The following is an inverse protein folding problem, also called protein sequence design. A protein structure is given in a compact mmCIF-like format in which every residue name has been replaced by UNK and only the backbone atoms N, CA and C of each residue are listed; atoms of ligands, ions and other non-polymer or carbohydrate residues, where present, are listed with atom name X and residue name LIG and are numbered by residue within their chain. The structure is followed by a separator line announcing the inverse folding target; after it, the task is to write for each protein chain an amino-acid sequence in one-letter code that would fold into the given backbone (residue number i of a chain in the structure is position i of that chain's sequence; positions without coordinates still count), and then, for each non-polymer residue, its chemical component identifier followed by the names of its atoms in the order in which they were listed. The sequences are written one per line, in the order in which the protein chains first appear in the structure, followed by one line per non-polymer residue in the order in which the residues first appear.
data_IF_234993438820
#
_entry.id   IF_234993438820
#
_cell.length_a   1.000
_cell.length_b   1.000
_cell.length_c   1.000
_cell.angle_alpha   90.00
_cell.angle_beta   90.00
_cell.angle_gamma   90.00
#
_symmetry.space_group_name_H-M   'P 1'
#
loop_
_entity.id
_entity.type
_entity.pdbx_description
1 polymer ?
#
# COMPACT_ATOMS: atom_id res chain seq x y z
N UNK A 1 9.76 4.64 -29.37
CA UNK A 1 8.64 3.83 -29.40
C UNK A 1 7.58 4.05 -28.32
N UNK A 2 8.33 4.05 -26.54
CA UNK A 2 7.80 4.31 -25.63
C UNK A 2 7.04 6.00 -25.25
N UNK A 3 7.89 6.94 -26.31
CA UNK A 3 8.20 8.31 -26.54
C UNK A 3 6.56 8.18 -27.19
N UNK A 4 5.65 7.50 -27.72
CA UNK A 4 4.21 8.02 -28.37
C UNK A 4 3.21 8.11 -27.01
N UNK A 5 3.09 7.52 -25.93
CA UNK A 5 1.97 6.94 -25.22
C UNK A 5 1.99 8.35 -23.97
N UNK A 6 3.48 9.14 -23.50
CA UNK A 6 3.35 10.08 -22.34
C UNK A 6 4.28 10.84 -22.96
N UNK A 7 4.33 11.72 -21.74
CA UNK A 7 5.12 12.73 -21.10
C UNK A 7 6.69 11.78 -21.41
N UNK A 8 7.64 12.80 -22.37
CA UNK A 8 9.30 12.42 -22.88
C UNK A 8 9.99 11.77 -22.08
N UNK A 9 9.99 12.55 -20.65
CA UNK A 9 10.46 12.33 -19.35
C UNK A 9 9.98 11.25 -18.64
N UNK A 10 9.00 10.88 -18.68
CA UNK A 10 8.41 9.48 -18.06
C UNK A 10 8.87 8.17 -19.00
N UNK A 11 8.59 8.30 -20.03
CA UNK A 11 9.20 7.58 -21.19
C UNK A 11 10.38 6.96 -21.18
N UNK A 12 11.40 8.04 -21.10
CA UNK A 12 12.99 8.40 -20.64
C UNK A 12 13.18 7.33 -19.20
N UNK A 13 12.38 7.87 -18.33
CA UNK A 13 12.51 6.69 -16.56
C UNK A 13 12.26 5.27 -17.37
N UNK A 14 11.18 5.11 -17.92
CA UNK A 14 10.23 3.57 -17.82
C UNK A 14 11.30 2.75 -18.44
N UNK A 15 12.28 3.49 -19.91
CA UNK A 15 13.03 2.69 -20.55
C UNK A 15 14.26 2.57 -19.82
N UNK A 16 14.91 3.58 -18.92
CA UNK A 16 15.68 2.70 -18.06
C UNK A 16 15.64 1.72 -17.00
N UNK A 17 14.67 2.04 -16.78
CA UNK A 17 13.97 1.00 -15.67
C UNK A 17 13.93 -0.70 -16.15
N UNK A 18 13.46 -0.58 -17.18
CA UNK A 18 13.31 -1.49 -18.18
C UNK A 18 14.81 -2.21 -18.44
N UNK A 19 15.55 -0.98 -18.86
CA UNK A 19 17.19 -1.87 -19.17
C UNK A 19 17.55 -2.07 -17.97
N UNK A 20 17.73 -1.81 -16.46
CA UNK A 20 18.21 -2.20 -15.72
C UNK A 20 17.52 -3.43 -15.12
N UNK A 21 16.26 -3.97 -15.53
CA UNK A 21 15.50 -4.79 -15.16
C UNK A 21 16.24 -6.16 -15.76
N UNK A 22 16.00 -5.94 -17.16
CA UNK A 22 16.34 -6.76 -18.02
C UNK A 22 18.00 -7.20 -18.09
N UNK A 23 19.17 -6.83 -18.12
CA UNK A 23 19.96 -6.47 -18.24
C UNK A 23 20.73 -6.85 -16.70
N UNK A 24 19.90 -6.62 -15.64
CA UNK A 24 20.82 -6.58 -14.11
C UNK A 24 21.82 -5.82 -14.03
N UNK A 25 21.69 -4.60 -15.02
CA UNK A 25 23.12 -3.86 -14.62
C UNK A 25 22.61 -2.83 -13.87
N UNK A 26 23.01 -2.13 -12.89
CA UNK A 26 22.94 -0.94 -12.03
C UNK A 26 22.92 0.12 -13.15
N UNK A 27 22.16 1.48 -13.14
CA UNK A 27 21.79 2.56 -13.60
C UNK A 27 23.18 3.47 -13.85
N UNK A 28 24.01 3.35 -12.97
CA UNK A 28 24.73 4.38 -13.25
C UNK A 28 26.25 3.56 -14.16
N UNK A 29 26.06 1.88 -14.05
CA UNK A 29 26.81 1.37 -15.04
C UNK A 29 25.95 1.51 -16.33
N UNK A 30 25.36 1.33 -16.71
CA UNK A 30 24.30 1.36 -17.63
C UNK A 30 24.33 3.48 -18.40
N UNK A 31 24.47 4.27 -17.95
CA UNK A 31 25.03 5.54 -17.91
C UNK A 31 26.09 6.00 -18.35
N UNK A 32 27.32 5.30 -17.79
CA UNK A 32 28.63 5.80 -17.87
C UNK A 32 29.47 5.16 -19.13
N UNK A 33 28.86 3.66 -19.31
CA UNK A 33 29.22 2.60 -20.28
C UNK A 33 28.94 2.39 -21.23
N UNK A 34 29.63 3.35 -22.51
CA UNK A 34 28.77 3.68 -23.50
C UNK A 34 29.13 2.74 -24.82
N UNK A 35 29.78 1.36 -24.25
CA UNK A 35 30.44 0.40 -24.64
C UNK A 35 29.89 -1.20 -24.53
N UNK A 36 29.16 -0.71 -23.93
CA UNK A 36 28.13 -1.75 -23.42
C UNK A 36 27.38 -2.58 -24.66
N UNK A 37 27.32 -3.66 -24.79
CA UNK A 37 26.53 -4.08 -25.96
C UNK A 37 25.27 -5.08 -25.39
N UNK A 38 23.94 -5.49 -25.65
CA UNK A 38 23.16 -6.01 -25.85
C UNK A 38 23.41 -7.19 -26.41
N UNK A 39 22.73 -8.57 -25.56
CA UNK A 39 22.97 -9.69 -26.28
C UNK A 39 21.76 -9.90 -26.82
N UNK A 40 21.41 -10.85 -27.77
CA UNK A 40 20.26 -11.12 -28.62
C UNK A 40 19.16 -11.52 -27.68
N UNK A 41 19.52 -12.24 -26.07
CA UNK A 41 18.53 -12.77 -24.92
C UNK A 41 17.83 -11.33 -24.27
N UNK A 42 19.10 -9.85 -23.75
CA UNK A 42 18.76 -9.34 -23.70
C UNK A 42 17.82 -7.92 -24.90
N UNK A 43 18.13 -8.49 -26.14
CA UNK A 43 17.21 -7.68 -26.69
C UNK A 43 15.61 -8.47 -26.69
N UNK A 44 15.68 -9.63 -26.97
CA UNK A 44 14.35 -10.09 -26.73
C UNK A 44 13.39 -10.05 -25.44
N UNK A 45 14.08 -10.02 -24.69
CA UNK A 45 13.65 -9.72 -23.41
C UNK A 45 13.38 -8.47 -23.13
N UNK A 46 13.83 -7.04 -23.53
CA UNK A 46 13.36 -6.01 -23.47
C UNK A 46 12.18 -5.93 -24.82
N UNK A 47 12.06 -6.34 -25.77
CA UNK A 47 11.23 -6.49 -26.68
C UNK A 47 9.81 -6.76 -25.96
N UNK A 48 10.02 -8.05 -25.13
CA UNK A 48 8.65 -9.08 -24.56
C UNK A 48 8.52 -7.80 -23.19
N UNK A 49 9.32 -6.97 -22.42
CA UNK A 49 9.23 -6.28 -21.67
C UNK A 49 8.15 -4.85 -22.31
N UNK A 50 8.69 -4.15 -22.79
CA UNK A 50 8.16 -2.95 -23.51
C UNK A 50 6.75 -3.65 -24.61
N UNK A 51 6.35 -4.68 -24.78
CA UNK A 51 5.22 -5.37 -25.23
C UNK A 51 4.07 -5.15 -24.15
N UNK A 52 4.72 -5.82 -23.29
CA UNK A 52 3.67 -5.52 -21.73
C UNK A 52 3.18 -4.15 -21.17
N UNK A 53 3.96 -3.28 -20.81
CA UNK A 53 3.86 -1.67 -20.71
C UNK A 53 3.17 -1.61 -22.09
N UNK A 54 2.91 -1.44 -23.53
CA UNK A 54 2.38 -1.30 -24.61
C UNK A 54 0.97 -1.45 -24.39
N UNK A 55 0.98 -2.86 -23.98
CA UNK A 55 -0.88 -3.19 -23.63
C UNK A 55 -1.71 -3.41 -22.60
N UNK A 56 -0.71 -2.10 -22.28
CA UNK A 56 -1.15 -1.13 -20.69
C UNK A 56 -1.10 -2.11 -19.42
N UNK A 57 0.05 -2.81 -19.37
CA UNK A 57 0.41 -3.60 -18.50
C UNK A 57 1.29 -2.66 -17.00
N UNK A 58 1.00 -2.52 -15.85
CA UNK A 58 1.52 -1.38 -14.99
C UNK A 58 3.09 -1.66 -15.27
N UNK A 59 3.55 -0.82 -14.80
CA UNK A 59 5.57 -0.76 -15.16
C UNK A 59 5.95 -1.65 -13.89
N UNK A 60 5.30 -1.55 -13.01
CA UNK A 60 5.62 -2.21 -11.73
C UNK A 60 5.48 -3.76 -11.69
N UNK A 61 4.67 -4.31 -12.18
CA UNK A 61 4.49 -5.73 -12.70
C UNK A 61 5.15 -6.48 -13.56
N UNK A 62 5.76 -5.54 -14.20
CA UNK A 62 7.02 -5.92 -15.51
C UNK A 62 8.34 -5.73 -15.25
N UNK A 63 8.79 -4.84 -14.17
CA UNK A 63 9.52 -5.18 -13.28
C UNK A 63 9.09 -6.15 -12.00
N UNK A 64 8.25 -6.44 -11.78
CA UNK A 64 8.07 -7.12 -10.31
C UNK A 64 8.54 -7.07 -8.92
N UNK A 65 9.10 -5.45 -9.16
CA UNK A 65 9.27 -4.86 -7.72
C UNK A 65 9.03 -3.37 -7.83
N UNK A 66 8.82 -2.55 -6.71
CA UNK A 66 8.34 -1.26 -6.80
C UNK A 66 8.67 -0.55 -5.25
N UNK A 67 8.97 0.78 -5.38
CA UNK A 67 9.44 1.48 -4.28
C UNK A 67 8.40 1.74 -3.54
N UNK A 68 8.55 1.64 -1.90
CA UNK A 68 8.15 2.35 -1.20
C UNK A 68 8.42 3.10 0.05
N UNK A 69 8.70 4.24 0.61
CA UNK A 69 9.07 4.61 1.42
C UNK A 69 10.78 4.57 1.33
N UNK A 70 11.27 4.14 0.49
CA UNK A 70 13.18 3.59 0.46
C UNK A 70 13.20 2.06 0.79
N UNK A 71 11.66 1.16 0.71
CA UNK A 71 12.09 -0.33 0.70
C UNK A 71 12.20 -0.39 -0.72
N UNK A 72 12.42 -1.48 -1.07
CA UNK A 72 11.97 -2.59 -2.00
C UNK A 72 10.94 -3.35 -2.01
N UNK A 73 10.28 -3.58 -2.77
CA UNK A 73 9.09 -4.47 -2.50
C UNK A 73 8.62 -5.15 -3.39
N UNK A 74 8.34 -6.32 -3.31
CA UNK A 74 7.59 -7.33 -4.50
C UNK A 74 6.60 -6.63 -4.96
N UNK A 75 5.81 -6.57 -6.18
CA UNK A 75 4.34 -5.98 -6.83
C UNK A 75 4.08 -7.63 -7.73
N UNK A 76 3.15 -7.90 -7.50
CA UNK A 76 2.63 -8.26 -8.81
C UNK A 76 0.83 -8.73 -9.17
N UNK A 77 0.28 -9.17 -9.75
CA UNK A 77 -1.16 -9.17 -10.27
C UNK A 77 -2.16 -8.94 -9.63
N UNK A 78 -1.87 -9.80 -7.92
CA UNK A 78 -2.21 -10.38 -6.90
C UNK A 78 -2.38 -8.98 -5.69
N UNK A 79 -1.95 -7.96 -5.66
CA UNK A 79 -1.43 -7.00 -4.95
C UNK A 79 -1.85 -5.25 -5.61
N UNK A 80 -2.46 -4.47 -5.01
CA UNK A 80 -2.09 -2.87 -5.32
C UNK A 80 -0.75 -3.12 -5.21
N UNK A 81 -0.06 -1.51 -6.18
CA UNK A 81 1.07 -1.24 -6.46
C UNK A 81 1.07 -0.05 -5.53
N UNK A 82 1.71 -0.52 -4.42
CA UNK A 82 1.35 1.12 -3.87
C UNK A 82 1.57 2.16 -3.82
N UNK A 83 1.24 3.23 -3.75
CA UNK A 83 1.06 4.83 -4.69
C UNK A 83 1.84 5.62 -3.47
N UNK A 84 1.93 6.84 -4.46
CA UNK A 84 2.79 7.97 -3.43
C UNK A 84 2.17 8.46 -2.74
N UNK A 85 0.54 8.70 -2.46
CA UNK A 85 -0.13 9.24 -1.95
C UNK A 85 0.15 8.46 -0.46
N UNK A 86 -0.10 7.09 -0.31
CA UNK A 86 -0.18 6.08 0.73
C UNK A 86 1.09 6.08 1.57
N UNK A 87 1.91 7.30 1.60
CA UNK A 87 2.92 7.85 2.21
C UNK A 87 2.46 8.78 3.40
N UNK A 88 1.52 9.38 2.75
CA UNK A 88 0.46 10.35 4.02
C UNK A 88 0.21 9.45 4.93
N UNK A 89 -0.31 8.88 5.28
CA UNK A 89 -1.06 7.68 6.15
C UNK A 89 0.23 6.90 6.93
N UNK A 90 0.91 6.77 6.33
CA UNK A 90 2.16 5.67 6.43
C UNK A 90 3.02 6.88 7.64
N UNK A 91 3.24 8.21 7.54
CA UNK A 91 4.15 9.06 7.97
C UNK A 91 3.55 9.60 9.06
N UNK A 92 1.62 9.65 8.77
CA UNK A 92 1.42 10.06 10.13
C UNK A 92 1.24 8.68 11.15
N UNK A 93 1.14 7.69 11.27
CA UNK A 93 0.94 6.74 11.72
C UNK A 93 2.32 6.50 12.22
N UNK A 94 3.26 6.62 11.47
CA UNK A 94 5.01 6.66 12.36
C UNK A 94 4.68 7.93 13.18
N UNK A 95 4.80 8.97 13.09
CA UNK A 95 4.90 10.66 14.24
C UNK A 95 4.05 9.85 15.14
N UNK A 96 2.61 9.30 15.21
CA UNK A 96 1.87 8.70 16.24
C UNK A 96 1.94 7.44 16.80
N UNK A 97 3.02 6.37 16.20
CA UNK A 97 3.93 5.59 16.72
C UNK A 97 4.79 5.46 17.83
N UNK A 98 5.43 7.14 17.64
CA UNK A 98 6.59 7.39 18.39
C UNK A 98 5.96 7.62 19.73
N UNK A 99 5.18 7.89 19.97
CA UNK A 99 4.25 8.42 21.16
C UNK A 99 3.73 6.99 21.78
N UNK A 100 3.50 5.56 21.13
CA UNK A 100 3.27 4.81 22.02
C UNK A 100 3.90 4.50 23.15
N UNK A 101 3.19 2.76 23.64
CA UNK A 101 4.37 2.17 24.47
C UNK A 101 5.67 1.45 24.12
N UNK A 102 6.80 1.70 24.65
CA UNK A 102 8.13 0.81 24.27
C UNK A 102 7.84 -0.22 23.28
N UNK A 103 6.61 -1.22 23.55
CA UNK A 103 6.49 -2.47 22.72
C UNK A 103 5.46 -2.39 21.79
N UNK A 104 5.11 -1.35 21.23
CA UNK A 104 3.70 -1.00 20.75
C UNK A 104 3.44 -2.50 19.34
N UNK A 105 2.18 -2.79 19.60
CA UNK A 105 1.29 -3.69 19.02
C UNK A 105 0.80 -3.05 17.46
N UNK A 106 1.11 -3.36 16.19
CA UNK A 106 0.42 -2.51 15.19
C UNK A 106 -0.26 -3.60 14.12
N UNK A 107 -1.54 -3.04 13.86
CA UNK A 107 -2.25 -3.97 12.80
C UNK A 107 -2.09 -2.82 11.82
N UNK A 108 -1.78 -3.37 10.58
CA UNK A 108 -1.64 -2.93 9.28
C UNK A 108 -2.97 -3.80 8.71
N UNK A 109 -4.18 -3.15 8.54
CA UNK A 109 -5.35 -4.05 7.67
C UNK A 109 -5.67 -3.37 5.93
N UNK A 110 -5.95 -4.44 5.60
CA UNK A 110 -5.87 -4.32 4.10
C UNK A 110 -4.34 -4.33 3.58
N UNK A 111 -3.87 -5.38 3.84
CA UNK A 111 -2.26 -4.68 3.90
C UNK A 111 -1.51 -4.60 2.26
N UNK A 112 -2.13 -5.59 1.70
CA UNK A 112 -1.45 -5.72 0.23
C UNK A 112 -0.53 -6.29 0.39
N UNK A 113 0.58 -5.50 -0.48
CA UNK A 113 2.06 -5.83 -0.46
C UNK A 113 2.74 -5.80 0.96
N UNK A 114 2.01 -5.35 2.19
CA UNK A 114 2.56 -5.02 3.50
C UNK A 114 3.38 -3.39 3.50
N UNK A 115 2.97 -2.80 2.36
CA UNK A 115 3.66 -1.57 2.61
C UNK A 115 3.80 -0.27 3.27
N UNK A 116 2.69 -0.34 3.65
CA UNK A 116 2.47 0.20 5.26
C UNK A 116 3.63 0.08 6.35
N UNK A 117 2.62 -1.64 7.02
CA UNK A 117 3.08 -2.43 8.47
C UNK A 117 4.73 -2.00 7.59
N UNK A 118 5.58 -2.56 6.90
CA UNK A 118 6.72 -2.78 7.13
C UNK A 118 7.80 -1.31 6.99
N UNK A 119 7.00 -0.38 6.43
CA UNK A 119 7.25 1.12 6.71
C UNK A 119 7.16 1.58 8.01
N UNK A 120 6.06 1.13 8.87
CA UNK A 120 6.48 1.49 10.03
C UNK A 120 7.23 0.40 11.19
N UNK A 121 7.29 -1.02 10.64
CA UNK A 121 8.20 -1.99 11.55
C UNK A 121 9.47 -1.48 11.51
N UNK A 122 9.73 -0.28 10.55
CA UNK A 122 11.62 -0.31 9.36
C UNK A 122 11.25 1.09 10.61
N UNK A 123 10.66 2.15 11.11
CA UNK A 123 10.74 3.35 11.61
C UNK A 123 10.68 3.34 13.12
N UNK A 124 9.83 2.18 12.96
CA UNK A 124 9.78 1.98 14.84
C UNK A 124 10.44 0.63 15.43
N UNK A 125 11.25 0.71 15.52
CA UNK A 125 12.59 -0.82 15.70
C UNK A 125 11.82 -1.57 17.17
N UNK A 126 11.18 -1.00 17.68
CA UNK A 126 10.57 -1.94 19.21
C UNK A 126 8.76 -2.29 18.96
N UNK A 127 8.42 -2.01 18.13
CA UNK A 127 7.06 -2.27 17.29
C UNK A 127 7.10 -3.90 16.72
N UNK A 128 5.85 -4.44 16.95
CA UNK A 128 5.71 -5.17 16.62
C UNK A 128 3.84 -5.61 15.83
N UNK A 129 4.35 -6.01 14.30
CA UNK A 129 3.07 -5.31 13.37
C UNK A 129 2.73 -6.71 13.08
N UNK A 130 1.45 -6.83 12.41
CA UNK A 130 0.50 -7.42 12.27
C UNK A 130 0.34 -7.16 10.68
N UNK A 131 0.96 -7.97 9.58
CA UNK A 131 -0.38 -7.42 8.76
C UNK A 131 -1.12 -8.22 8.44
N UNK A 132 -2.46 -8.09 7.79
CA UNK A 132 -4.04 -8.51 8.05
C UNK A 132 -4.40 -8.41 6.92
N UNK A 133 -5.10 -9.58 5.60
CA UNK A 133 -5.30 -8.83 4.21
C UNK A 133 -6.18 -10.42 4.36
N UNK A 134 -7.42 -10.10 3.75
CA UNK A 134 -8.51 -11.14 3.07
C UNK A 134 -8.07 -12.11 1.89
N UNK A 135 -6.86 -11.60 1.09
CA UNK A 135 -6.55 -12.61 0.61
C UNK A 135 -4.97 -13.33 0.90
N UNK A 136 -5.49 -14.74 0.71
CA UNK A 136 -4.04 -15.39 0.80
C UNK A 136 -3.24 -15.12 -0.34
N UNK A 137 -3.54 -14.77 -1.42
CA UNK A 137 -2.23 -14.09 -2.23
C UNK A 137 -1.46 -13.06 -2.12
N UNK A 138 -2.14 -11.91 -1.75
CA UNK A 138 -1.86 -10.43 -1.13
C UNK A 138 -1.13 -10.91 0.42
N UNK A 139 -0.98 -11.84 1.43
CA UNK A 139 -0.10 -12.36 2.01
C UNK A 139 1.28 -13.05 1.53
N UNK A 140 1.00 -13.76 0.66
CA UNK A 140 2.17 -14.83 0.46
C UNK A 140 3.33 -13.39 -0.67
N UNK A 141 2.89 -12.56 -1.00
CA UNK A 141 3.26 -11.15 -1.58
C UNK A 141 3.44 -10.55 -0.73
N UNK A 142 3.06 -10.52 0.58
CA UNK A 142 3.50 -9.21 1.86
C UNK A 142 4.64 -10.42 2.43
N UNK A 143 4.45 -11.35 2.60
CA UNK A 143 5.49 -12.36 3.62
C UNK A 143 7.01 -12.54 2.58
N UNK A 144 7.04 -12.29 1.11
CA UNK A 144 8.55 -12.42 0.73
C UNK A 144 8.97 -10.38 0.97
N UNK A 145 7.67 -9.99 0.75
CA UNK A 145 8.52 -8.41 1.32
C UNK A 145 8.98 -8.02 2.72
N UNK A 146 8.52 -8.63 3.93
CA UNK A 146 8.59 -8.91 5.14
C UNK A 146 9.58 -9.67 4.86
N UNK A 147 10.56 -11.01 4.05
CA UNK A 147 11.87 -11.30 4.64
C UNK A 147 12.60 -10.53 3.74
N UNK A 148 12.13 -10.18 2.51
CA UNK A 148 13.17 -9.60 2.11
C UNK A 148 13.52 -7.98 2.65
N UNK A 149 12.89 -8.05 3.31
CA UNK A 149 13.18 -6.39 4.30
C UNK A 149 14.09 -6.99 5.51
N UNK A 150 13.92 -8.07 6.06
CA UNK A 150 14.70 -8.28 7.70
C UNK A 150 13.63 -8.03 8.71
N UNK A 151 12.52 -8.14 7.70
CA UNK A 151 11.63 -7.89 9.02
C UNK A 151 10.89 -8.74 10.09
N UNK A 152 11.29 -10.35 9.47
CA UNK A 152 10.77 -11.45 9.76
C UNK A 152 10.66 -11.46 11.68
N UNK A 153 11.64 -10.84 12.05
CA UNK A 153 11.81 -11.01 13.79
C UNK A 153 10.34 -10.22 14.30
N UNK A 154 10.26 -8.88 13.64
CA UNK A 154 9.03 -8.13 14.32
C UNK A 154 7.60 -8.18 13.74
N UNK A 155 7.58 -8.54 12.19
CA UNK A 155 6.77 -8.52 11.48
C UNK A 155 5.71 -10.11 11.77
N UNK A 156 4.38 -9.75 11.28
CA UNK A 156 3.98 -11.28 11.01
C UNK A 156 2.57 -11.16 10.02
N UNK A 157 1.83 -12.13 9.38
CA UNK A 157 1.54 -12.06 8.44
C UNK A 157 -0.08 -13.12 9.02
N UNK A 158 -1.36 -12.65 8.69
CA UNK A 158 -2.79 -13.27 9.28
C UNK A 158 -3.48 -12.82 8.56
N UNK A 159 -4.17 -13.64 8.02
CA UNK A 159 -5.49 -13.86 7.34
C UNK A 159 -6.58 -13.28 8.23
N UNK A 160 -7.63 -11.95 7.70
CA UNK A 160 -8.45 -11.41 8.04
C UNK A 160 -9.45 -10.48 7.24
N UNK A 161 -10.87 -10.80 7.49
CA UNK A 161 -11.57 -9.82 6.71
C UNK A 161 -12.05 -8.62 7.50
N UNK A 162 -11.19 -7.52 6.25
CA UNK A 162 -11.93 -5.90 7.07
C UNK A 162 -13.38 -5.75 7.50
N UNK A 163 -14.54 -6.54 6.38
CA UNK A 163 -15.77 -6.30 6.48
C UNK A 163 -16.51 -7.13 7.36
N UNK A 164 -15.63 -7.67 8.64
CA UNK A 164 -15.97 -9.06 9.24
C UNK A 164 -15.35 -8.47 10.54
N UNK A 165 -15.84 -9.46 12.07
CA UNK A 165 -15.61 -9.31 13.14
C UNK A 165 -13.87 -9.30 12.98
N UNK A 166 -12.88 -8.99 13.46
CA UNK A 166 -11.62 -9.58 14.06
C UNK A 166 -11.52 -10.76 14.35
N UNK A 167 -10.73 -11.72 14.22
CA UNK A 167 -10.65 -12.90 14.54
C UNK A 167 -10.13 -13.23 16.51
N UNK A 168 -10.53 -13.66 17.11
CA UNK A 168 -10.51 -13.44 18.88
C UNK A 168 -9.19 -13.40 18.95
N UNK A 169 -7.80 -14.37 18.23
CA UNK A 169 -6.46 -14.59 18.47
C UNK A 169 -5.64 -13.41 17.98
N UNK A 170 -6.34 -12.37 17.37
CA UNK A 170 -5.52 -11.22 17.60
C UNK A 170 -5.12 -10.34 18.23
N UNK A 171 -6.07 -10.31 19.38
CA UNK A 171 -6.07 -9.79 20.33
C UNK A 171 -5.97 -8.15 20.39
N UNK A 172 -5.37 -6.93 21.23
CA UNK A 172 -5.28 -6.23 21.44
C UNK A 172 -4.36 -5.65 20.97
N UNK A 173 -4.63 -4.41 20.11
CA UNK A 173 -3.65 -3.28 19.33
C UNK A 173 -3.52 -1.74 20.14
N UNK A 174 -2.26 -1.18 19.96
CA UNK A 174 -1.83 0.43 20.02
C UNK A 174 -2.37 0.94 19.16
N UNK A 175 -2.24 0.28 17.77
CA UNK A 175 -2.66 1.01 16.62
C UNK A 175 -3.05 0.23 15.71
N UNK A 176 -4.25 0.72 14.85
CA UNK A 176 -4.45 -0.03 13.58
C UNK A 176 -4.42 0.88 12.27
N UNK A 177 -3.72 0.54 12.11
CA UNK A 177 -3.31 1.28 10.04
C UNK A 177 -4.03 0.43 9.18
N UNK A 178 -4.80 1.28 7.63
CA UNK A 178 -5.13 0.55 7.10
C UNK A 178 -5.75 1.46 5.58
N UNK A 179 -4.67 1.29 4.81
CA UNK A 179 -5.24 1.66 3.05
C UNK A 179 -6.33 0.94 2.45
N UNK A 180 -7.80 1.03 3.05
CA UNK A 180 -8.78 0.30 3.18
C UNK A 180 -9.61 0.21 0.85
N UNK A 181 -9.90 -0.55 1.00
CA UNK A 181 -10.92 0.12 -0.71
C UNK A 181 -11.38 1.12 -0.66
N UNK A 182 -11.70 1.75 -1.67
CA UNK A 182 -12.33 3.29 -1.14
C UNK A 182 -13.25 3.23 -2.87
N UNK A 183 -13.09 2.81 -3.74
CA UNK A 183 -13.53 3.39 -5.24
C UNK A 183 -14.71 3.21 -5.11
N UNK A 184 -15.72 3.58 -4.88
CA UNK A 184 -16.81 3.38 -5.78
C UNK A 184 -17.54 2.55 -6.64
N UNK A 185 -18.72 1.60 -6.93
CA UNK A 185 -19.19 1.02 -7.84
C UNK A 185 -19.23 1.49 -9.10
N UNK A 186 -19.46 3.12 -9.09
CA UNK A 186 -19.74 3.74 -10.59
C UNK A 186 -18.10 4.23 -10.90
N UNK A 187 -17.56 4.49 -10.48
CA UNK A 187 -15.85 4.72 -10.51
C UNK A 187 -14.95 3.27 -11.06
N UNK A 188 -15.15 2.09 -10.77
CA UNK A 188 -14.90 1.37 -11.03
C UNK A 188 -14.93 0.74 -12.11
N UNK A 189 -16.08 1.60 -13.36
CA UNK A 189 -15.85 1.52 -14.55
C UNK A 189 -15.14 2.39 -15.31
N UNK A 190 -15.12 3.64 -14.18
CA UNK A 190 -14.65 4.48 -15.19
C UNK A 190 -12.97 4.57 -14.86
N UNK A 191 -12.38 3.88 -14.02
CA UNK A 191 -10.66 3.60 -13.78
C UNK A 191 -10.03 3.05 -15.42
N UNK A 192 -9.06 3.87 -15.48
CA UNK A 192 -8.14 3.34 -16.24
C UNK A 192 -7.65 1.94 -16.82
N UNK A 193 -7.59 1.44 -17.95
CA UNK A 193 -7.08 0.32 -18.29
C UNK A 193 -6.15 -0.51 -17.55
N UNK A 194 -5.19 0.63 -17.11
CA UNK A 194 -3.96 -0.20 -16.36
C UNK A 194 -4.22 -0.52 -15.29
N UNK A 195 -5.06 0.05 -14.19
CA UNK A 195 -5.88 -0.59 -13.31
C UNK A 195 -6.97 -1.37 -13.46
N UNK A 196 -7.86 -0.93 -13.96
CA UNK A 196 -8.64 -1.87 -14.17
C UNK A 196 -8.69 -3.31 -14.73
N UNK A 197 -7.75 -3.34 -15.33
CA UNK A 197 -7.55 -4.81 -16.13
C UNK A 197 -6.57 -5.82 -15.75
N UNK A 198 -5.80 -4.90 -14.84
CA UNK A 198 -4.18 -5.96 -13.86
C UNK A 198 -4.73 -5.69 -12.49
N UNK A 199 -4.86 -4.26 -11.42
CA UNK A 199 -5.09 -4.98 -10.03
C UNK A 199 -5.98 -5.38 -9.91
N UNK A 200 -5.91 -6.25 -8.45
CA UNK A 200 -7.12 -6.87 -8.22
C UNK A 200 -8.48 -5.60 -7.60
N UNK A 201 -9.76 -6.10 -8.19
CA UNK A 201 -10.71 -5.46 -8.19
C UNK A 201 -11.18 -5.37 -6.69
N UNK A 202 -10.59 -6.47 -5.71
CA UNK A 202 -10.43 -6.67 -4.35
C UNK A 202 -9.82 -5.74 -3.66
N UNK A 203 -8.89 -5.18 -4.23
CA UNK A 203 -8.45 -3.70 -3.44
C UNK A 203 -8.55 -2.36 -3.92
N UNK A 204 -9.44 -2.67 -4.71
CA UNK A 204 -10.21 -0.82 -4.98
C UNK A 204 -11.62 -0.98 -4.45
N UNK A 205 -12.64 -1.95 -4.97
CA UNK A 205 -13.79 -1.54 -4.74
C UNK A 205 -14.46 -1.76 -3.10
N UNK A 206 -14.67 -0.22 -2.68
CA UNK A 206 -15.89 -0.11 -1.21
C UNK A 206 -17.08 0.13 -1.13
N UNK A 207 -17.57 -0.46 -2.06
CA UNK A 207 -18.77 -0.73 -2.08
C UNK A 207 -19.34 0.32 -2.97
N UNK A 208 -20.81 0.20 -2.75
CA UNK A 208 -21.55 1.61 -3.93
C UNK A 208 -21.24 3.31 -3.59
N UNK A 209 -21.08 3.86 -2.22
CA UNK A 209 -20.41 5.06 -2.15
C UNK A 209 -18.75 5.16 -1.74
N UNK A 210 -17.88 3.80 -1.51
CA UNK A 210 -16.91 4.02 -0.96
C UNK A 210 -16.59 3.54 0.11
N UNK A 211 -17.59 3.52 0.91
CA UNK A 211 -17.36 3.77 2.53
C UNK A 211 -17.67 2.42 3.62
N UNK A 212 -17.91 1.25 3.07
CA UNK A 212 -18.17 -0.04 3.50
C UNK A 212 -16.97 -0.21 4.73
N UNK A 213 -15.65 -0.10 4.02
CA UNK A 213 -14.78 -0.90 5.05
C UNK A 213 -14.52 0.30 6.39
N UNK A 214 -14.61 1.17 6.23
CA UNK A 214 -14.71 2.40 7.16
C UNK A 214 -15.68 2.17 8.41
N UNK A 215 -16.85 2.25 7.98
CA UNK A 215 -18.33 1.31 8.52
C UNK A 215 -17.67 0.37 9.61
N UNK A 216 -17.49 -0.52 8.88
CA UNK A 216 -16.98 -1.72 9.00
C UNK A 216 -15.69 -1.91 10.21
N UNK A 217 -14.46 -1.22 9.42
CA UNK A 217 -13.60 -0.74 10.98
C UNK A 217 -13.92 -0.09 11.86
N UNK A 218 -14.57 1.08 11.67
CA UNK A 218 -15.03 1.82 12.71
C UNK A 218 -16.11 0.81 14.20
N UNK A 219 -17.15 0.06 13.63
CA UNK A 219 -17.97 -1.21 14.63
C UNK A 219 -17.04 -2.17 14.60
N UNK A 220 -16.31 -3.09 14.17
CA UNK A 220 -16.24 -3.92 14.41
C UNK A 220 -14.36 -4.00 14.93
N UNK A 221 -14.00 -3.28 14.11
CA UNK A 221 -12.14 -3.14 14.69
C UNK A 221 -11.73 -2.23 15.93
N UNK A 222 -12.56 -1.74 16.52
CA UNK A 222 -13.20 -1.20 17.46
C UNK A 222 -12.80 -2.00 18.95
N UNK A 223 -12.78 -3.24 18.60
CA UNK A 223 -12.45 -4.47 19.80
C UNK A 223 -11.49 -5.08 19.46
N UNK A 224 -10.52 -4.88 18.81
CA UNK A 224 -8.79 -5.10 18.76
C UNK A 224 -8.17 -4.47 18.59
N UNK A 225 -8.90 -2.72 18.85
CA UNK A 225 -8.09 -1.66 19.81
C UNK A 225 -8.34 -1.50 20.99
N UNK A 226 -7.33 -0.97 21.48
CA UNK A 226 -7.16 -0.94 22.43
C UNK A 226 -7.84 0.69 23.24
N UNK A 227 -8.25 0.80 24.35
CA UNK A 227 -8.72 2.04 25.03
C UNK A 227 -7.55 3.07 24.66
N UNK A 228 -7.88 4.17 23.99
CA UNK A 228 -6.98 5.11 23.74
C UNK A 228 -6.10 4.93 22.53
N UNK A 229 -5.88 3.92 22.00
CA UNK A 229 -5.29 3.17 20.89
C UNK A 229 -5.83 4.22 19.48
N UNK A 230 -4.97 4.06 19.12
CA UNK A 230 -5.09 4.99 17.39
C UNK A 230 -5.32 4.13 16.39
N UNK A 231 -6.34 4.95 15.61
CA UNK A 231 -7.16 4.51 14.17
C UNK A 231 -6.81 5.17 13.17
N UNK A 232 -5.47 4.89 12.40
CA UNK A 232 -5.54 5.88 11.13
C UNK A 232 -5.99 5.38 9.60
N UNK A 233 -6.09 5.94 9.30
CA UNK A 233 -7.20 5.80 7.63
C UNK A 233 -6.46 6.75 6.73
N UNK A 234 -6.67 5.47 5.39
CA UNK A 234 -6.13 6.51 4.59
C UNK A 234 -7.56 6.40 3.82
N UNK A 235 -7.91 7.65 2.88
CA UNK A 235 -9.08 7.40 2.36
C UNK A 235 -9.03 8.26 0.68
N UNK A 236 -9.93 8.26 -0.03
CA UNK A 236 -10.41 8.61 -1.19
C UNK A 236 -10.23 10.26 -1.23
N UNK A 237 -10.47 10.87 -2.39
CA UNK A 237 -10.46 12.15 -2.57
C UNK A 237 -12.15 12.71 -2.36
N UNK A 238 -12.51 13.55 -1.49
CA UNK A 238 -13.70 14.20 -0.97
C UNK A 238 -14.46 13.08 0.14
N UNK A 239 -13.74 11.99 0.54
CA UNK A 239 -14.43 11.13 1.48
C UNK A 239 -13.87 11.64 2.62
N UNK A 240 -13.30 12.97 3.46
CA UNK A 240 -12.73 12.80 4.37
C UNK A 240 -14.10 13.34 5.59
N UNK A 241 -14.68 13.59 4.92
CA UNK A 241 -15.65 14.49 6.28
C UNK A 241 -16.60 13.06 6.36
N UNK A 242 -17.26 12.20 5.63
CA UNK A 242 -17.77 11.16 5.80
C UNK A 242 -16.97 9.94 7.00
N UNK A 243 -15.69 9.72 6.03
CA UNK A 243 -14.96 9.01 7.42
C UNK A 243 -15.03 9.95 8.96
N UNK A 244 -14.62 10.81 8.72
CA UNK A 244 -14.86 11.27 10.25
C UNK A 244 -16.25 10.91 10.68
N UNK A 245 -16.72 11.44 10.11
CA UNK A 245 -18.91 11.06 10.91
C UNK A 245 -18.29 9.50 11.52
N UNK A 246 -18.26 8.59 10.22
CA UNK A 246 -18.45 7.15 10.95
C UNK A 246 -17.59 6.63 11.84
N UNK A 247 -16.52 7.16 12.10
CA UNK A 247 -15.47 7.05 13.23
C UNK A 247 -16.28 7.97 14.34
N UNK A 248 -16.84 8.93 14.22
CA UNK A 248 -16.96 9.67 15.52
C UNK A 248 -18.49 8.77 16.39
N UNK A 249 -19.19 8.66 15.38
CA UNK A 249 -20.14 7.60 15.35
C UNK A 249 -20.01 6.57 16.16
N UNK A 250 -18.75 5.78 16.11
CA UNK A 250 -18.75 4.73 16.46
C UNK A 250 -17.66 5.02 17.62
N UNK A 251 -17.37 5.97 18.34
CA UNK A 251 -16.73 6.37 19.47
C UNK A 251 -15.38 6.86 19.45
N UNK A 252 -15.18 6.99 18.21
CA UNK A 252 -13.50 7.97 17.96
C UNK A 252 -13.95 9.22 18.12
N UNK A 253 -12.46 10.17 18.51
CA UNK A 253 -12.18 11.87 18.18
C UNK A 253 -11.45 11.77 17.85
N UNK A 254 -11.75 12.61 16.09
CA UNK A 254 -10.15 12.80 15.45
C UNK A 254 -9.66 13.54 15.58
N UNK A 255 -8.46 13.63 15.54
CA UNK A 255 -6.71 13.80 16.25
C UNK A 255 -6.45 14.92 15.07
N UNK A 256 -6.42 14.46 13.83
CA UNK A 256 -5.84 14.96 12.55
C UNK A 256 -6.35 14.61 11.33
N UNK A 257 -5.80 15.18 10.44
CA UNK A 257 -6.50 14.96 9.24
C UNK A 257 -4.97 15.25 8.00
N UNK A 258 -4.33 14.76 7.53
CA UNK A 258 -3.22 14.80 6.92
C UNK A 258 -3.56 14.91 5.03
N UNK A 259 -2.45 15.46 4.02
CA UNK A 259 -2.38 15.80 2.56
C UNK A 259 -1.33 14.95 2.06
N UNK A 260 -1.51 14.67 0.92
CA UNK A 260 -0.48 13.90 0.09
C UNK A 260 0.21 15.11 -0.50
N UNK A 261 1.54 14.64 -0.84
CA UNK A 261 2.68 15.65 -2.14
C UNK A 261 1.50 16.79 -3.08
N UNK A 262 0.57 16.48 -3.21
CA UNK A 262 -0.44 17.22 -4.19
C UNK A 262 -1.33 17.97 -3.30
N UNK A 263 -1.08 18.09 -2.18
CA UNK A 263 -1.49 18.74 -1.45
C UNK A 263 -3.32 18.52 -1.46
N UNK A 264 -3.96 17.13 -1.48
CA UNK A 264 -5.34 16.89 -1.54
C UNK A 264 -5.07 16.55 0.29
N UNK A 265 -6.40 16.39 0.64
CA UNK A 265 -6.53 15.56 2.07
C UNK A 265 -6.50 13.85 1.69
N UNK A 266 -5.54 12.86 2.33
CA UNK A 266 -5.65 11.43 2.09
C UNK A 266 -5.78 10.43 3.32
N UNK A 267 -5.27 11.29 4.58
CA UNK A 267 -5.45 10.31 5.34
C UNK A 267 -5.69 11.29 7.06
N UNK A 268 -6.39 10.51 8.09
CA UNK A 268 -6.80 10.84 9.22
C UNK A 268 -6.01 10.06 10.46
N UNK A 269 -6.11 10.49 11.53
CA UNK A 269 -6.29 9.32 12.57
C UNK A 269 -6.87 10.23 13.41
N UNK A 270 -7.63 8.77 14.19
CA UNK A 270 -8.75 9.15 15.84
C UNK A 270 -8.39 8.14 16.34
N UNK A 271 -8.21 8.65 17.88
CA UNK A 271 -8.22 8.30 19.01
C UNK A 271 -9.53 7.48 19.81
N UNK A 272 -9.32 6.29 19.98
CA UNK A 272 -10.33 5.45 20.90
C UNK A 272 -10.55 5.74 22.01
N UNK A 273 -12.10 6.59 21.80
CA UNK A 273 -12.55 6.69 23.48
C UNK A 273 -12.62 5.51 24.53
N UNK A 274 -12.28 6.35 26.15
CA UNK A 274 -11.81 5.36 27.12
C UNK A 274 -12.93 4.78 27.62
N UNK A 275 -14.32 5.06 27.07
CA UNK A 275 -15.60 5.06 27.63
C UNK A 275 -15.73 3.41 28.03
#
# INVERSE_FOLDING_TARGET
MLLATEDAQDASRMARDLLCHVTGRPKDVLLTDGSLLATEEECAAMDFAVNRVRNGEPLAYVLGEWEFYGMPLKVDRDVLIPRDDTVAVAELAIRYGLFLSEKPRILDLCTGTGCIGLALASRLPDAKVTLADISPKALAVARQNMTGNHLSARVSCVQADALGEPPAFLGKFDMIVSNPPYITTAEMAELPHSVKDFEPALALHGGDDGLDFYRSIGEHYTKALKKGGYLCLEFGMGQGDDVCRILTDHGYTILERTRDYNDRERALIAQRKDD
#
